data_IF_259908125910
#
_entry.id   IF_259908125910
#
_cell.length_a   1.000
_cell.length_b   1.000
_cell.length_c   1.000
_cell.angle_alpha   90.00
_cell.angle_beta   90.00
_cell.angle_gamma   90.00
#
_symmetry.space_group_name_H-M   'P 1'
#
loop_
_entity.id
_entity.type
_entity.pdbx_description
1 polymer ?
#
# COMPACT_ATOMS: atom_id res chain seq x y z
N UNK A 1 -11.16 -13.79 -21.90
CA UNK A 1 -10.96 -12.99 -23.02
C UNK A 1 -12.52 -11.81 -22.86
N UNK A 2 -13.27 -12.14 -22.38
CA UNK A 2 -14.41 -10.77 -22.59
C UNK A 2 -14.04 -9.78 -21.40
N UNK A 3 -13.95 -10.61 -20.44
CA UNK A 3 -13.29 -10.01 -19.11
C UNK A 3 -12.21 -8.68 -18.97
N UNK A 4 -11.09 -9.42 -19.64
CA UNK A 4 -9.88 -9.05 -20.24
C UNK A 4 -10.06 -8.09 -21.74
N UNK A 5 -10.97 -7.88 -22.22
CA UNK A 5 -11.60 -6.50 -22.76
C UNK A 5 -12.43 -5.34 -22.36
N UNK A 6 -13.17 -5.89 -21.08
CA UNK A 6 -13.73 -5.35 -20.58
C UNK A 6 -12.68 -4.25 -19.39
N UNK A 7 -12.02 -4.68 -18.74
CA UNK A 7 -11.22 -3.84 -18.26
C UNK A 7 -10.37 -3.52 -19.32
N UNK A 8 -9.51 -4.03 -19.71
CA UNK A 8 -8.62 -2.81 -21.12
C UNK A 8 -9.58 -1.41 -21.61
N UNK A 9 -10.76 -1.76 -21.90
CA UNK A 9 -11.14 -0.90 -22.34
C UNK A 9 -12.03 0.33 -21.58
N UNK A 10 -11.65 0.10 -20.28
CA UNK A 10 -12.04 1.09 -19.60
C UNK A 10 -10.51 2.19 -18.82
N UNK A 11 -9.50 0.98 -19.29
CA UNK A 11 -7.99 1.83 -18.60
C UNK A 11 -8.06 3.13 -19.24
N UNK A 12 -7.86 4.03 -18.70
CA UNK A 12 -7.68 5.95 -18.89
C UNK A 12 -9.12 6.01 -18.97
N UNK A 13 -9.92 5.41 -18.44
CA UNK A 13 -11.34 6.52 -17.60
C UNK A 13 -10.75 7.08 -16.39
N UNK A 14 -12.21 8.42 -16.05
CA UNK A 14 -11.88 9.19 -14.94
C UNK A 14 -12.58 8.56 -13.64
N UNK A 15 -12.48 6.96 -14.04
CA UNK A 15 -13.45 5.80 -12.72
C UNK A 15 -12.62 4.63 -13.24
N UNK A 16 -11.25 4.00 -13.04
CA UNK A 16 -11.01 3.18 -13.39
C UNK A 16 -10.91 1.29 -12.38
N UNK A 17 -11.57 1.66 -11.33
CA UNK A 17 -11.42 0.32 -10.32
C UNK A 17 -12.28 0.03 -10.86
N UNK A 18 -13.65 -0.61 -11.59
CA UNK A 18 -14.21 -1.78 -12.44
C UNK A 18 -13.18 -2.40 -13.25
N UNK A 19 -12.38 -1.43 -13.91
CA UNK A 19 -11.29 -2.11 -14.76
C UNK A 19 -10.01 -3.02 -13.72
N UNK A 20 -9.79 -2.12 -12.80
CA UNK A 20 -8.43 -2.96 -11.79
C UNK A 20 -9.09 -4.23 -11.17
N UNK A 21 -10.36 -4.25 -10.88
CA UNK A 21 -11.35 -5.19 -10.64
C UNK A 21 -11.24 -6.73 -11.33
N UNK A 22 -11.59 -6.17 -12.73
CA UNK A 22 -11.58 -6.98 -13.98
C UNK A 22 -10.28 -7.62 -13.98
N UNK A 23 -9.38 -6.66 -14.05
CA UNK A 23 -7.78 -7.64 -14.60
C UNK A 23 -7.11 -7.77 -13.44
N UNK A 24 -7.16 -7.35 -12.03
CA UNK A 24 -6.25 -7.99 -10.96
C UNK A 24 -6.18 -9.63 -10.54
N UNK A 25 -7.60 -10.48 -11.22
CA UNK A 25 -7.88 -12.07 -11.17
C UNK A 25 -6.45 -12.50 -12.06
N UNK A 26 -7.11 -11.84 -13.46
CA UNK A 26 -6.17 -12.27 -14.67
C UNK A 26 -4.74 -12.05 -14.39
N UNK A 27 -4.22 -10.91 -13.70
CA UNK A 27 -2.77 -11.12 -13.79
C UNK A 27 -2.43 -12.19 -12.58
N UNK A 28 -3.18 -11.96 -11.53
CA UNK A 28 -2.42 -12.86 -10.23
C UNK A 28 -2.39 -14.30 -10.25
N UNK A 29 -3.61 -14.42 -11.49
CA UNK A 29 -3.98 -15.85 -11.76
C UNK A 29 -2.28 -16.70 -12.07
N UNK A 30 -1.62 -15.89 -13.29
CA UNK A 30 -0.24 -16.24 -14.12
C UNK A 30 0.50 -14.88 -14.35
N UNK A 31 0.62 -14.72 -13.39
CA UNK A 31 1.56 -13.64 -13.55
C UNK A 31 2.70 -13.15 -14.41
N UNK A 32 3.08 -14.34 -15.00
CA UNK A 32 4.46 -14.28 -15.95
C UNK A 32 3.77 -14.43 -17.45
N UNK A 33 2.17 -14.91 -17.54
CA UNK A 33 2.10 -15.60 -18.47
C UNK A 33 1.93 -14.64 -19.67
N UNK A 34 1.82 -14.81 -21.01
CA UNK A 34 1.33 -13.71 -21.96
C UNK A 34 0.28 -13.03 -21.54
N UNK A 35 -0.59 -13.18 -20.88
CA UNK A 35 -2.17 -12.54 -20.62
C UNK A 35 -1.59 -11.43 -19.47
N UNK A 36 -1.29 -11.88 -18.55
CA UNK A 36 -0.51 -10.39 -17.72
C UNK A 36 0.45 -9.72 -18.44
N UNK A 37 1.63 -10.24 -19.59
CA UNK A 37 2.41 -9.24 -20.28
C UNK A 37 1.56 -8.23 -21.04
N UNK A 38 0.47 -8.77 -21.75
CA UNK A 38 -0.50 -8.03 -22.36
C UNK A 38 -1.05 -6.85 -21.45
N UNK A 39 -1.76 -7.09 -20.25
CA UNK A 39 -1.97 -5.97 -19.31
C UNK A 39 -1.30 -5.18 -19.23
N UNK A 40 0.00 -5.70 -18.52
CA UNK A 40 1.39 -5.04 -18.17
C UNK A 40 1.71 -3.66 -19.48
N UNK A 41 1.68 -4.25 -20.43
CA UNK A 41 1.87 -3.27 -21.48
C UNK A 41 0.96 -2.28 -21.91
N UNK A 42 -0.56 -2.73 -22.03
CA UNK A 42 -1.20 -1.86 -22.10
C UNK A 42 -1.64 -0.62 -20.92
N UNK A 43 -1.37 -1.14 -19.75
CA UNK A 43 -1.15 0.04 -18.53
C UNK A 43 0.15 0.88 -18.68
N UNK A 44 1.21 0.90 -19.02
CA UNK A 44 2.02 1.37 -19.66
C UNK A 44 2.23 2.51 -20.62
N UNK A 45 1.14 2.06 -22.06
CA UNK A 45 0.79 3.15 -22.69
C UNK A 45 -0.33 3.82 -22.63
N UNK A 46 -0.89 3.15 -20.99
CA UNK A 46 -2.06 4.54 -20.52
C UNK A 46 -0.94 5.24 -19.81
N UNK A 47 -0.69 4.90 -19.28
CA UNK A 47 -0.02 5.94 -18.42
C UNK A 47 0.79 7.03 -19.44
N UNK A 48 1.55 6.46 -20.33
CA UNK A 48 1.98 7.13 -21.60
C UNK A 48 1.43 8.73 -22.07
N UNK A 49 0.05 7.94 -22.33
CA UNK A 49 -0.99 8.73 -23.13
C UNK A 49 -1.23 9.83 -22.11
N UNK A 50 -1.62 9.29 -20.88
CA UNK A 50 -2.30 10.23 -19.49
C UNK A 50 -0.79 11.29 -19.39
N UNK A 51 0.21 10.89 -19.15
CA UNK A 51 1.35 11.68 -18.92
C UNK A 51 1.42 12.97 -19.84
N UNK A 52 1.15 12.58 -21.19
CA UNK A 52 1.14 13.68 -23.04
C UNK A 52 -0.24 14.41 -22.67
N UNK A 53 -1.78 14.00 -22.17
CA UNK A 53 -2.61 14.72 -22.32
C UNK A 53 -2.41 15.77 -20.50
N UNK A 54 -1.48 15.14 -20.15
CA UNK A 54 -1.06 16.07 -18.21
C UNK A 54 -2.67 15.67 -17.55
N UNK A 55 -3.26 14.21 -17.54
CA UNK A 55 -4.58 13.65 -17.26
C UNK A 55 -3.95 13.14 -15.80
N UNK A 56 -3.43 13.84 -14.64
CA UNK A 56 -3.10 13.50 -13.56
C UNK A 56 -3.70 12.30 -12.40
N UNK A 57 -5.23 12.28 -12.86
CA UNK A 57 -5.79 11.59 -11.71
C UNK A 57 -6.18 10.41 -12.54
N UNK A 58 -5.93 10.09 -14.01
CA UNK A 58 -5.09 9.01 -14.51
C UNK A 58 -4.25 8.43 -14.12
N UNK A 59 -2.92 9.37 -14.44
CA UNK A 59 -1.79 8.93 -13.71
C UNK A 59 -1.62 8.36 -12.33
N UNK A 60 -2.65 8.91 -11.31
CA UNK A 60 -2.59 8.08 -9.98
C UNK A 60 -2.64 6.86 -10.02
N UNK A 61 -4.30 6.59 -10.48
CA UNK A 61 -4.66 5.58 -10.61
C UNK A 61 -4.09 4.06 -11.42
N UNK A 62 -3.77 4.39 -12.36
CA UNK A 62 -3.31 3.39 -13.79
C UNK A 62 -1.52 3.29 -12.71
N UNK A 63 -0.83 4.25 -12.74
CA UNK A 63 0.68 4.07 -11.84
C UNK A 63 0.63 3.32 -10.72
N UNK A 64 -0.61 3.88 -9.56
CA UNK A 64 -0.80 3.19 -8.66
C UNK A 64 -0.93 1.41 -9.04
N UNK A 65 -2.11 1.28 -9.66
CA UNK A 65 -1.95 -0.21 -10.11
C UNK A 65 -0.80 -0.84 -10.74
N UNK A 66 -0.37 -0.03 -11.56
CA UNK A 66 0.77 -0.72 -12.38
C UNK A 66 1.53 -1.21 -10.71
N UNK A 67 2.32 -0.22 -10.13
CA UNK A 67 2.93 -0.59 -9.25
C UNK A 67 2.32 -1.98 -7.77
N UNK A 68 1.11 -1.48 -8.19
CA UNK A 68 0.48 -2.95 -7.08
C UNK A 68 0.68 -4.70 -7.50
N UNK A 69 0.70 -4.26 -9.10
CA UNK A 69 0.50 -5.78 -9.06
C UNK A 69 1.79 -6.38 -10.59
N UNK A 70 2.05 -5.40 -11.10
CA UNK A 70 2.71 -5.66 -12.49
C UNK A 70 4.57 -5.04 -11.87
N UNK A 71 4.54 -4.09 -11.04
CA UNK A 71 5.66 -3.09 -11.04
C UNK A 71 6.83 -4.14 -10.48
N UNK A 72 8.32 -4.37 -10.32
CA UNK A 72 9.32 -5.11 -9.72
C UNK A 72 9.41 -4.01 -8.68
N UNK A 73 9.78 -4.39 -7.31
CA UNK A 73 10.72 -3.64 -6.62
C UNK A 73 11.96 -3.21 -7.09
N UNK A 74 12.99 -1.85 -7.25
CA UNK A 74 13.89 -1.99 -7.01
C UNK A 74 14.37 -1.38 -8.76
N UNK A 75 15.88 -2.01 -9.09
CA UNK A 75 16.64 -1.50 -10.47
C UNK A 75 16.00 -2.04 -11.69
N UNK A 76 15.29 -3.54 -11.65
CA UNK A 76 15.18 -4.48 -12.35
C UNK A 76 13.69 -4.10 -13.46
N UNK A 77 12.64 -2.83 -12.74
CA UNK A 77 11.39 -2.49 -13.49
C UNK A 77 12.32 -1.66 -15.02
N UNK A 78 12.17 -2.36 -16.25
CA UNK A 78 11.70 -1.94 -17.31
C UNK A 78 11.37 -0.31 -17.73
N UNK A 79 10.07 0.44 -16.29
CA UNK A 79 9.30 1.12 -16.56
C UNK A 79 9.90 1.74 -15.95
N UNK A 80 11.17 1.43 -14.83
CA UNK A 80 11.14 2.64 -13.82
C UNK A 80 11.53 4.13 -14.25
N UNK A 81 12.46 4.06 -15.34
CA UNK A 81 12.87 5.44 -15.69
C UNK A 81 11.59 6.61 -15.83
N UNK A 82 10.98 5.63 -16.68
CA UNK A 82 9.24 6.72 -16.99
C UNK A 82 8.69 7.01 -15.78
N UNK A 83 8.75 6.28 -15.24
CA UNK A 83 7.44 6.59 -13.56
C UNK A 83 8.75 7.65 -13.23
N UNK A 84 9.92 7.66 -13.02
CA UNK A 84 10.98 8.47 -12.46
C UNK A 84 10.46 9.99 -12.90
N UNK A 85 9.91 10.07 -14.25
CA UNK A 85 10.05 11.26 -14.76
C UNK A 85 8.67 11.86 -14.61
N UNK A 86 7.60 10.81 -13.76
CA UNK A 86 6.48 11.24 -13.81
C UNK A 86 6.13 11.41 -13.02
N UNK A 87 6.07 10.38 -11.51
CA UNK A 87 5.68 10.70 -10.37
C UNK A 87 5.62 11.85 -9.85
N UNK A 88 7.07 12.33 -9.73
CA UNK A 88 7.04 13.87 -8.95
C UNK A 88 6.24 15.05 -9.29
N UNK A 89 6.22 15.23 -10.76
CA UNK A 89 5.16 15.99 -11.28
C UNK A 89 3.84 16.14 -10.96
N UNK A 90 3.09 14.64 -11.07
CA UNK A 90 2.09 14.29 -10.63
C UNK A 90 1.74 14.44 -9.39
N UNK A 91 2.91 14.31 -8.02
CA UNK A 91 2.84 14.40 -7.04
C UNK A 91 2.88 16.34 -6.62
N UNK A 92 3.30 16.73 -7.16
CA UNK A 92 3.60 18.60 -7.25
C UNK A 92 2.11 18.76 -7.50
N UNK A 93 1.47 18.66 -8.87
CA UNK A 93 0.36 18.91 -9.23
C UNK A 93 -0.81 18.77 -8.23
N UNK A 94 -0.98 18.00 -7.40
CA UNK A 94 -2.03 17.70 -6.18
C UNK A 94 -1.40 18.50 -5.04
N UNK A 95 -0.46 19.04 -4.65
CA UNK A 95 0.12 19.88 -3.85
C UNK A 95 -0.76 20.85 -3.09
N UNK A 96 -1.47 21.54 -3.97
CA UNK A 96 -2.42 22.44 -3.14
C UNK A 96 -3.62 22.11 -3.08
N UNK A 97 -4.57 20.81 -3.01
CA UNK A 97 -5.89 20.78 -3.43
C UNK A 97 -6.08 19.00 -2.98
N UNK A 98 -5.45 17.95 -2.89
CA UNK A 98 -5.21 17.07 -2.75
C UNK A 98 -4.22 16.08 -2.09
N UNK A 99 -4.11 16.46 -0.69
CA UNK A 99 -3.21 16.05 0.34
C UNK A 99 -2.99 14.60 0.51
N UNK A 100 -4.08 13.71 0.58
CA UNK A 100 -4.01 12.32 0.64
C UNK A 100 -3.20 11.77 -0.96
N UNK A 101 -3.93 12.19 -2.16
CA UNK A 101 -3.08 11.73 -3.32
C UNK A 101 -1.72 11.93 -3.73
N UNK A 102 -1.78 13.06 -2.91
CA UNK A 102 0.03 13.56 -2.73
C UNK A 102 0.81 12.47 -1.72
N UNK A 103 0.49 12.31 -0.45
CA UNK A 103 1.21 11.33 -0.10
C UNK A 103 1.16 10.34 -0.79
N UNK A 104 0.39 9.47 -1.11
CA UNK A 104 0.08 8.16 -1.66
C UNK A 104 1.35 8.33 -3.18
N UNK A 105 1.19 9.39 -4.30
CA UNK A 105 2.01 9.24 -5.33
C UNK A 105 3.83 9.53 -4.56
N UNK A 106 3.86 10.35 -3.25
CA UNK A 106 4.93 10.05 -2.59
C UNK A 106 5.67 8.85 -2.31
N UNK A 107 4.50 8.03 -1.71
CA UNK A 107 4.85 6.94 -1.02
C UNK A 107 5.11 5.73 -2.51
N UNK A 108 4.48 6.31 -3.46
CA UNK A 108 5.20 5.28 -4.45
C UNK A 108 6.57 5.43 -4.84
N UNK A 109 6.71 6.52 -4.83
CA UNK A 109 8.44 6.95 -5.19
C UNK A 109 9.26 6.42 -4.56
N UNK A 110 8.83 6.83 -3.26
CA UNK A 110 9.61 6.24 -1.98
C UNK A 110 10.22 4.51 -2.13
N UNK A 111 8.84 3.75 -2.55
CA UNK A 111 8.82 2.58 -3.15
C UNK A 111 10.06 1.69 -4.21
N UNK A 112 9.52 2.88 -5.22
CA UNK A 112 9.72 2.33 -6.85
C UNK A 112 11.90 2.84 -6.93
N UNK A 113 11.84 3.54 -5.67
CA UNK A 113 13.57 4.55 -5.60
C UNK A 113 13.78 4.46 -4.38
N UNK A 114 13.83 3.00 -3.73
CA UNK A 114 14.92 2.59 -2.13
C UNK A 114 15.17 2.53 -2.27
N UNK A 115 16.28 2.88 -1.24
CA UNK A 115 17.56 3.35 -1.18
C UNK A 115 17.82 4.70 -2.25
N UNK A 116 17.80 5.12 -2.89
CA UNK A 116 18.05 6.03 -3.55
C UNK A 116 17.99 7.54 -2.74
N UNK A 117 18.41 8.79 -3.23
CA UNK A 117 17.95 10.09 -2.20
C UNK A 117 16.93 10.01 -2.56
N UNK A 118 16.89 10.44 -3.95
CA UNK A 118 14.94 10.56 -4.40
C UNK A 118 14.00 9.78 -3.59
N UNK A 119 14.02 8.47 -3.47
CA UNK A 119 13.30 7.77 -2.62
C UNK A 119 12.97 8.22 -0.92
N UNK A 120 14.43 8.45 -1.05
CA UNK A 120 14.49 8.75 0.62
C UNK A 120 13.82 10.35 1.07
N UNK A 121 13.95 11.11 0.04
CA UNK A 121 13.56 12.28 0.45
C UNK A 121 12.07 12.21 -0.53
N UNK A 122 11.41 11.51 -0.96
CA UNK A 122 10.03 11.59 -0.73
C UNK A 122 9.77 10.73 0.52
N UNK A 123 9.82 9.76 1.10
CA UNK A 123 9.91 8.91 2.37
C UNK A 123 9.30 10.33 3.47
N UNK A 124 10.65 11.21 3.59
CA UNK A 124 10.67 12.19 4.32
C UNK A 124 9.45 12.85 4.21
N UNK A 125 9.38 13.19 3.34
CA UNK A 125 8.10 14.20 2.76
C UNK A 125 6.45 13.64 2.72
N UNK A 126 6.22 12.30 2.51
CA UNK A 126 5.24 11.63 2.59
C UNK A 126 4.96 11.84 3.98
N UNK A 127 5.78 11.40 5.46
CA UNK A 127 6.09 11.22 6.53
C UNK A 127 5.08 12.78 7.08
N UNK A 128 6.14 13.92 6.79
CA UNK A 128 5.92 15.26 6.75
C UNK A 128 4.24 15.95 6.62
N UNK A 129 4.01 15.18 5.41
CA UNK A 129 2.43 15.67 4.80
C UNK A 129 1.41 14.58 5.82
N UNK A 130 2.23 13.05 5.55
CA UNK A 130 0.79 12.01 6.64
C UNK A 130 0.72 12.67 7.87
N UNK A 131 1.94 12.96 8.31
CA UNK A 131 1.71 13.55 9.49
C UNK A 131 0.76 14.64 9.98
N UNK A 132 1.18 15.29 9.25
CA UNK A 132 0.07 16.73 8.99
C UNK A 132 -1.07 17.11 9.49
N UNK A 133 -2.07 15.99 7.90
CA UNK A 133 -3.22 15.15 7.91
C UNK A 133 -3.74 14.44 9.12
N UNK A 134 -2.79 13.68 9.53
CA UNK A 134 -3.22 12.65 10.52
C UNK A 134 -3.36 13.49 12.01
N UNK A 135 -2.78 14.71 11.84
CA UNK A 135 -2.97 15.33 13.17
C UNK A 135 -4.16 15.95 13.44
N UNK A 136 -4.76 16.65 12.21
CA UNK A 136 -5.99 16.82 11.94
C UNK A 136 -7.39 15.76 12.07
N UNK A 137 -7.15 14.80 11.75
CA UNK A 137 -7.77 13.51 12.55
C UNK A 137 -8.57 13.30 13.75
N UNK A 138 -9.62 12.96 13.56
CA UNK A 138 -10.30 12.21 15.44
C UNK A 138 -9.29 10.86 15.86
N UNK A 139 -9.08 11.03 16.83
CA UNK A 139 -8.44 10.01 17.11
C UNK A 139 -9.88 8.84 17.86
N UNK A 140 -9.27 7.11 17.38
CA UNK A 140 -10.28 6.23 18.11
C UNK A 140 -9.50 5.70 18.58
N UNK A 141 -10.53 5.03 19.64
CA UNK A 141 -9.76 3.55 20.24
C UNK A 141 -9.32 2.37 19.18
N UNK A 142 -7.99 2.06 18.80
CA UNK A 142 -7.60 0.85 18.70
C UNK A 142 -8.47 -0.61 18.77
N UNK A 143 -9.06 -1.43 18.12
CA UNK A 143 -9.85 -2.59 18.29
C UNK A 143 -8.88 -3.49 17.83
N UNK A 144 -8.09 -4.29 18.74
CA UNK A 144 -7.21 -5.05 18.59
C UNK A 144 -8.33 -6.68 18.66
N UNK A 145 -8.10 -7.10 17.52
CA UNK A 145 -9.55 -8.48 18.03
C UNK A 145 -8.36 -9.53 18.53
N UNK A 146 -7.34 -9.59 18.74
CA UNK A 146 -6.28 -10.92 18.82
C UNK A 146 -5.03 -10.30 19.31
N UNK A 147 -4.21 -10.19 20.98
CA UNK A 147 -3.21 -9.88 20.96
C UNK A 147 -2.72 -11.24 21.47
N UNK A 148 -1.03 -11.57 21.00
CA UNK A 148 -0.58 -12.91 21.56
C UNK A 148 0.70 -12.45 21.98
N UNK A 149 1.53 -13.21 22.71
CA UNK A 149 2.88 -12.87 22.81
C UNK A 149 4.00 -13.63 21.56
N UNK A 150 5.02 -12.34 21.39
CA UNK A 150 5.77 -12.08 20.42
C UNK A 150 7.15 -13.27 20.62
N UNK A 151 7.10 -14.24 19.85
CA UNK A 151 8.69 -14.68 20.35
C UNK A 151 10.07 -13.55 19.89
N UNK A 152 9.69 -12.55 19.23
CA UNK A 152 10.73 -11.81 19.08
C UNK A 152 10.74 -10.56 20.56
N UNK A 153 11.81 -10.70 21.00
CA UNK A 153 12.09 -10.04 22.59
C UNK A 153 12.43 -8.33 21.83
N UNK A 154 11.83 -7.53 23.09
CA UNK A 154 11.89 -5.93 22.12
C UNK A 154 11.04 -5.68 21.14
N UNK A 155 10.70 -6.54 20.45
CA UNK A 155 9.73 -6.44 19.14
C UNK A 155 8.28 -7.09 19.46
N UNK A 156 7.68 -5.65 18.87
CA UNK A 156 6.35 -6.76 18.64
C UNK A 156 5.81 -6.71 16.80
N UNK A 157 4.88 -7.22 16.29
CA UNK A 157 4.88 -7.81 14.94
C UNK A 157 3.17 -7.17 15.24
N UNK A 158 2.76 -6.72 14.15
CA UNK A 158 1.46 -6.29 13.61
C UNK A 158 0.91 -6.85 12.10
N UNK A 159 0.75 -8.17 12.01
CA UNK A 159 -0.09 -8.81 11.07
C UNK A 159 -1.61 -7.75 10.77
N UNK A 160 -1.67 -7.48 9.36
CA UNK A 160 -2.42 -6.28 9.09
C UNK A 160 -2.68 -7.16 7.50
N UNK A 161 -4.14 -7.25 7.48
CA UNK A 161 -5.19 -7.76 6.24
C UNK A 161 -5.72 -6.46 6.10
N UNK A 162 -5.42 -5.86 4.85
CA UNK A 162 -5.71 -5.11 3.93
C UNK A 162 -6.70 -5.95 2.88
N UNK A 163 -8.33 -5.98 2.93
CA UNK A 163 -9.48 -6.77 2.54
C UNK A 163 -10.17 -5.76 1.49
N UNK A 164 -9.52 -4.65 1.18
CA UNK A 164 -10.29 -3.34 0.30
C UNK A 164 -9.57 -3.10 -0.64
N UNK A 165 -10.54 -2.73 -1.82
CA UNK A 165 -9.81 -2.09 -3.11
C UNK A 165 -8.94 -1.06 -3.02
N UNK A 166 -8.87 -0.44 -2.18
CA UNK A 166 -7.82 0.56 -1.67
C UNK A 166 -6.78 0.55 -1.67
N UNK A 167 -5.97 1.17 -1.84
CA UNK A 167 -4.77 1.39 -1.16
C UNK A 167 -4.53 1.91 0.15
N UNK A 168 -3.87 1.32 1.29
CA UNK A 168 -4.08 1.95 2.34
C UNK A 168 -2.56 2.73 2.84
N UNK A 169 -2.05 3.46 3.42
CA UNK A 169 -1.12 3.91 4.36
C UNK A 169 -1.10 4.19 5.51
N UNK A 170 -0.54 3.70 6.06
CA UNK A 170 -0.46 3.44 7.79
C UNK A 170 0.98 4.14 7.74
N UNK A 171 0.87 4.90 9.19
CA UNK A 171 1.91 6.15 9.38
C UNK A 171 2.25 5.32 10.53
N UNK A 172 3.28 5.19 11.24
CA UNK A 172 3.69 4.70 12.51
C UNK A 172 4.57 6.01 13.32
N UNK A 173 4.02 6.84 14.09
CA UNK A 173 5.09 7.62 14.50
C UNK A 173 5.34 7.29 16.34
N UNK A 174 6.30 6.79 16.74
CA UNK A 174 6.91 6.34 18.14
C UNK A 174 8.60 6.28 18.10
N UNK A 175 9.21 5.48 18.57
CA UNK A 175 9.87 4.97 19.24
C UNK A 175 10.95 4.85 17.81
N UNK A 176 10.05 4.46 16.74
CA UNK A 176 10.99 4.47 15.45
C UNK A 176 9.43 5.01 14.16
N UNK A 177 10.03 5.90 13.50
CA UNK A 177 9.27 6.87 12.20
C UNK A 177 9.21 6.08 10.79
N UNK A 178 7.98 5.83 10.10
CA UNK A 178 8.14 5.56 8.95
C UNK A 178 6.40 5.27 8.67
N UNK A 179 6.46 4.78 7.43
CA UNK A 179 4.99 4.34 6.50
C UNK A 179 5.17 3.44 5.77
N UNK A 180 4.45 2.29 5.71
CA UNK A 180 3.83 1.14 5.02
C UNK A 180 3.15 1.51 3.75
N UNK A 181 2.76 0.93 2.73
CA UNK A 181 1.86 0.68 1.99
C UNK A 181 1.41 -0.16 1.87
N UNK A 182 0.58 -0.86 2.22
CA UNK A 182 -0.74 -1.95 1.67
C UNK A 182 -1.51 -1.68 -0.14
N UNK A 183 -0.85 -3.11 -0.67
CA UNK A 183 -1.94 -2.48 -1.80
C UNK A 183 -3.17 -2.71 -1.82
N UNK A 184 -4.16 -2.88 -2.58
CA UNK A 184 -5.33 -3.64 -2.62
C UNK A 184 -5.41 -5.13 -2.46
N UNK A 185 -6.04 -5.79 -1.07
CA UNK A 185 -5.89 -6.81 -0.92
C UNK A 185 -5.48 -7.85 -1.16
N UNK A 186 -4.16 -7.07 0.10
CA UNK A 186 -3.10 -7.94 0.16
C UNK A 186 -2.89 -7.74 1.92
N UNK A 187 -2.41 -8.95 2.53
CA UNK A 187 -2.01 -9.40 3.69
C UNK A 187 -0.12 -8.92 4.02
N UNK A 188 0.18 -8.15 4.86
CA UNK A 188 1.43 -8.21 5.39
C UNK A 188 1.65 -7.90 6.93
N UNK A 189 3.02 -8.13 6.88
CA UNK A 189 3.13 -8.05 8.32
C UNK A 189 4.32 -6.83 9.25
N UNK A 190 4.38 -6.32 9.38
CA UNK A 190 5.66 -5.11 10.46
C UNK A 190 5.74 -5.61 11.43
N UNK A 191 7.24 -5.66 11.55
CA UNK A 191 7.77 -5.74 13.07
C UNK A 191 8.06 -4.44 13.59
N UNK A 192 7.51 -3.95 14.71
CA UNK A 192 8.14 -2.55 15.49
C UNK A 192 9.35 -3.06 16.50
N UNK A 193 9.79 -1.80 16.79
CA UNK A 193 10.19 -1.57 18.28
C UNK A 193 9.21 -1.80 19.36
N UNK A 194 9.44 -2.38 20.63
CA UNK A 194 8.20 -1.91 21.87
C UNK A 194 8.61 -0.21 21.97
N UNK A 195 7.10 -0.13 22.60
CA UNK A 195 7.25 1.24 22.66
C UNK A 195 5.57 1.95 22.17
N UNK A 196 5.23 3.13 22.83
CA UNK A 196 3.95 3.88 22.17
C UNK A 196 4.17 4.36 20.84
N UNK A 197 3.38 4.18 20.02
CA UNK A 197 3.37 4.52 18.53
C UNK A 197 1.90 5.42 18.49
N UNK A 198 1.96 6.38 18.11
CA UNK A 198 0.22 7.21 17.26
C UNK A 198 0.86 6.44 15.79
N UNK A 199 -0.72 5.81 15.82
CA UNK A 199 -0.99 5.26 14.17
C UNK A 199 -2.01 6.02 13.94
N UNK A 200 -1.57 5.92 12.18
CA UNK A 200 -2.65 6.40 11.00
C UNK A 200 -3.01 6.09 9.93
N UNK A 201 -3.83 5.84 9.28
CA UNK A 201 -4.12 5.43 8.35
C UNK A 201 -4.94 6.40 7.35
N UNK A 202 -4.22 6.10 6.19
CA UNK A 202 -4.70 6.97 5.30
C UNK A 202 -5.10 6.10 3.69
N UNK A 203 -5.87 6.34 3.12
CA UNK A 203 -6.33 5.89 2.08
C UNK A 203 -6.16 6.59 0.33
N UNK A 204 -6.48 5.88 -0.50
CA UNK A 204 -6.12 6.79 -1.66
C UNK A 204 -7.35 7.45 -2.13
N UNK A 205 -8.53 7.41 -1.73
CA UNK A 205 -10.05 8.10 -2.23
C UNK A 205 -9.90 9.04 -1.20
N UNK A 206 -10.34 10.24 -1.79
CA UNK A 206 -10.27 11.41 -0.79
C UNK A 206 -11.75 11.70 -0.32
N UNK A 207 -12.80 10.46 -0.19
CA UNK A 207 -13.83 10.79 0.28
C UNK A 207 -14.05 9.94 1.57
N UNK A 208 -12.58 9.38 2.05
CA UNK A 208 -12.61 8.56 3.16
C UNK A 208 -11.84 9.45 4.32
N UNK A 209 -12.06 9.58 5.31
CA UNK A 209 -11.73 10.29 6.64
C UNK A 209 -10.16 9.79 6.37
N UNK A 210 -9.31 10.57 7.01
CA UNK A 210 -8.23 9.58 7.68
C UNK A 210 -8.03 9.32 8.98
N UNK A 211 -7.77 7.83 9.73
CA UNK A 211 -7.89 7.48 11.00
C UNK A 211 -6.84 7.76 11.85
N UNK A 212 -6.93 8.01 12.67
CA UNK A 212 -5.67 8.28 13.65
C UNK A 212 -5.93 7.41 15.05
N UNK A 213 -4.85 6.71 16.05
CA UNK A 213 -4.95 5.89 17.09
C UNK A 213 -3.86 6.09 17.54
N UNK A 214 -3.87 5.34 19.16
CA UNK A 214 -2.40 5.49 19.83
C UNK A 214 -2.53 4.02 20.69
N UNK A 215 -1.32 3.46 20.55
CA UNK A 215 -1.41 1.68 20.68
C UNK A 215 0.11 2.16 21.70
N UNK A 216 0.15 0.99 22.63
CA UNK A 216 1.27 0.51 23.47
C UNK A 216 1.79 -0.75 23.01
N UNK A 217 2.91 -1.23 22.34
CA UNK A 217 3.57 -2.30 22.09
C UNK A 217 4.51 -3.30 23.21
N UNK A 218 4.09 -4.28 23.68
CA UNK A 218 5.04 -4.92 24.00
C UNK A 218 5.59 -6.57 23.92
N UNK A 219 6.13 -6.57 23.39
CA UNK A 219 7.04 -7.83 22.29
C UNK A 219 5.70 -8.79 22.50
N UNK A 220 4.51 -8.47 21.64
CA UNK A 220 3.05 -8.67 21.52
C UNK A 220 2.84 -8.99 19.67
N UNK A 221 2.55 -10.16 19.36
CA UNK A 221 1.86 -10.18 17.79
C UNK A 221 0.66 -9.87 18.08
N UNK A 222 0.20 -8.98 17.17
CA UNK A 222 -1.29 -8.73 17.10
C UNK A 222 -1.63 -8.59 15.50
N UNK A 223 -3.12 -8.83 15.81
CA UNK A 223 -3.68 -8.96 14.65
C UNK A 223 -4.76 -7.69 14.10
N UNK A 224 -4.44 -6.89 12.90
CA UNK A 224 -4.99 -5.45 13.11
C UNK A 224 -5.83 -6.05 11.53
N UNK A 225 -7.42 -5.37 11.65
CA UNK A 225 -8.21 -5.19 10.98
C UNK A 225 -8.43 -3.90 10.51
N UNK A 226 -8.49 -2.91 9.39
CA UNK A 226 -8.72 -1.85 8.95
C UNK A 226 -10.13 -1.91 8.25
N UNK A 227 -10.80 -1.20 8.91
CA UNK A 227 -12.32 -0.92 8.40
C UNK A 227 -12.88 0.85 8.09
N UNK A 228 -12.73 0.24 6.44
CA UNK A 228 -12.63 1.35 5.70
C UNK A 228 -14.18 2.28 5.64
N UNK A 229 -14.39 3.17 6.08
CA UNK A 229 -15.86 4.09 5.93
C UNK A 229 -16.09 5.01 5.70
N UNK A 230 -16.96 5.28 4.52
CA UNK A 230 -17.01 6.20 3.35
C UNK A 230 -18.28 7.21 3.82
N UNK A 231 -18.06 8.50 3.81
CA UNK A 231 -18.58 9.79 4.33
C UNK A 231 -20.07 10.11 3.49
N UNK A 232 -19.99 9.12 2.86
CA UNK A 232 -21.43 9.58 1.55
C UNK A 232 -22.25 8.26 1.36
N UNK A 233 -22.31 7.68 2.26
CA UNK A 233 -23.43 6.37 1.47
C UNK A 233 -24.07 5.34 2.78
N UNK A 234 -25.27 6.10 3.46
CA UNK A 234 -26.04 5.66 4.09
C UNK A 234 -26.48 4.15 3.66
N UNK A 235 -26.13 3.79 3.08
CA UNK A 235 -27.27 2.82 1.78
C UNK A 235 -25.65 1.74 1.26
N UNK A 236 -24.65 1.80 1.50
CA UNK A 236 -23.86 0.96 0.44
C UNK A 236 -23.49 -0.51 1.62
N UNK A 237 -23.95 -1.54 1.46
CA UNK A 237 -23.28 -2.24 2.53
C UNK A 237 -22.02 -2.08 2.74
N UNK A 238 -21.41 -2.22 3.89
CA UNK A 238 -20.25 -2.21 4.35
C UNK A 238 -19.09 -3.72 3.26
N UNK A 239 -19.08 -3.24 2.30
CA UNK A 239 -17.86 -3.85 1.89
C UNK A 239 -19.25 -5.05 1.11
N UNK A 240 -19.31 -4.96 -0.32
CA UNK A 240 -19.25 -6.59 -1.40
C UNK A 240 -18.75 -7.77 -0.52
N UNK A 241 -19.31 -8.64 -0.59
CA UNK A 241 -18.98 -9.98 -0.30
C UNK A 241 -17.62 -10.57 -0.55
N UNK A 242 -17.19 -11.13 0.74
CA UNK A 242 -15.53 -11.63 0.69
C UNK A 242 -15.51 -11.74 -0.42
N UNK A 243 -14.27 -10.94 -1.77
CA UNK A 243 -13.75 -11.70 -2.87
C UNK A 243 -12.68 -12.78 -1.54
N UNK A 244 -12.66 -13.58 -1.96
CA UNK A 244 -11.69 -14.15 -1.26
C UNK A 244 -10.28 -13.68 -1.80
N UNK A 245 -9.86 -12.99 -0.69
CA UNK A 245 -8.24 -12.64 -0.77
C UNK A 245 -7.32 -13.62 -0.72
N UNK A 246 -6.92 -14.41 -1.53
CA UNK A 246 -5.99 -15.66 -1.50
C UNK A 246 -4.39 -15.01 -1.22
N UNK A 247 -3.75 -14.99 -0.41
CA UNK A 247 -2.40 -14.25 -0.57
C UNK A 247 -1.41 -15.11 0.79
N UNK A 248 -0.70 -14.87 0.65
CA UNK A 248 0.36 -15.54 1.52
C UNK A 248 0.87 -14.08 1.92
N UNK A 249 0.78 -14.03 3.39
CA UNK A 249 1.59 -12.44 4.27
C UNK A 249 3.24 -12.86 3.99
N UNK A 250 3.90 -11.30 3.48
CA UNK A 250 4.64 -10.82 3.49
C UNK A 250 5.36 -9.16 4.71
N UNK A 251 7.10 -9.82 5.40
CA UNK A 251 7.34 -9.12 5.04
C UNK A 251 7.52 -7.33 4.94
N UNK A 252 6.34 -6.61 5.40
CA UNK A 252 6.76 -5.24 4.88
C UNK A 252 7.30 -4.18 5.27
N UNK A 253 8.05 -4.52 6.47
CA UNK A 253 9.08 -3.63 6.98
C UNK A 253 9.41 -4.44 8.50
N UNK A 254 10.93 -3.96 8.84
CA UNK A 254 11.50 -4.43 10.09
C UNK A 254 12.22 -3.28 10.04
N UNK A 255 12.87 -3.31 11.86
CA UNK A 255 14.14 -2.37 11.76
C UNK A 255 15.01 -2.58 11.24
N UNK A 256 15.86 -1.28 10.75
CA UNK A 256 17.28 -1.64 9.82
C UNK A 256 18.25 -2.41 10.55
N UNK A 257 18.33 -2.62 12.13
CA UNK A 257 18.73 -3.22 13.08
C UNK A 257 18.52 -4.69 12.89
N UNK A 258 17.66 -5.20 12.60
CA UNK A 258 16.97 -6.43 12.56
C UNK A 258 16.89 -7.46 11.81
N UNK A 259 17.56 -8.29 11.46
CA UNK A 259 18.03 -9.16 10.48
C UNK A 259 17.32 -11.00 10.36
N UNK A 260 17.16 -11.25 9.18
CA UNK A 260 17.03 -12.81 9.32
C UNK A 260 15.63 -12.76 9.79
N UNK A 261 14.56 -12.32 9.61
CA UNK A 261 12.86 -12.51 9.76
C UNK A 261 12.50 -13.26 9.18
N UNK A 262 11.66 -14.03 9.21
CA UNK A 262 10.96 -14.98 8.23
C UNK A 262 9.16 -15.22 8.92
N UNK A 263 8.72 -14.73 7.64
CA UNK A 263 6.84 -14.55 7.90
C UNK A 263 6.19 -15.78 7.68
N UNK A 264 5.19 -16.51 8.63
CA UNK A 264 4.63 -17.36 8.51
C UNK A 264 3.16 -17.09 7.12
N UNK A 265 3.19 -17.76 6.18
CA UNK A 265 2.03 -17.00 5.04
C UNK A 265 0.83 -17.72 5.43
N UNK A 266 0.28 -18.15 6.52
CA UNK A 266 -1.02 -18.24 6.50
C UNK A 266 -1.66 -17.03 7.62
N UNK A 267 -0.61 -16.07 8.44
CA UNK A 267 -0.92 -15.88 10.09
C UNK A 267 0.14 -14.39 9.92
N UNK A 268 1.10 -14.40 9.30
CA UNK A 268 1.56 -13.20 9.24
C UNK A 268 2.63 -13.22 10.40
N UNK A 269 2.51 -13.93 11.49
CA UNK A 269 3.40 -14.40 12.54
C UNK A 269 5.11 -14.34 11.76
N UNK A 270 6.13 -13.53 12.75
CA UNK A 270 7.45 -13.44 12.10
C UNK A 270 8.21 -13.93 13.25
N UNK A 271 9.32 -14.80 12.76
CA UNK A 271 10.48 -15.28 13.64
C UNK A 271 11.58 -15.31 13.30
N UNK A 272 12.26 -15.24 13.93
CA UNK A 272 14.04 -15.28 13.61
C UNK A 272 14.35 -16.46 12.67
N UNK A 273 14.61 -16.03 11.55
CA UNK A 273 15.10 -17.56 10.73
C UNK A 273 16.62 -18.21 11.48
N UNK A 274 16.18 -19.45 11.18
CA UNK A 274 17.75 -19.99 11.96
C UNK A 274 18.19 -19.69 10.97
N UNK A 275 19.33 -19.31 11.28
CA UNK A 275 20.68 -19.54 9.77
C UNK A 275 20.48 -21.43 9.42
N UNK A 276 20.25 -21.68 8.07
CA UNK A 276 20.29 -22.87 7.45
C UNK A 276 21.98 -22.88 7.93
N UNK A 277 22.26 -24.22 8.63
CA UNK A 277 23.43 -24.92 8.60
C UNK A 277 23.68 -25.65 7.26
N UNK A 278 24.85 -24.91 7.00
CA UNK A 278 25.03 -25.14 5.34
C UNK A 278 25.42 -26.75 5.31
#
# INVERSE_FOLDING_TARGET
>A
DAQEQSGLAQLGKRSPEAAFEDLRPLIRQDPAGPRAQRIADALRKAIQEADRKKDFETLLNVTGFYVAEVGTPGSSDPFRETLRSILPKTAESMKASEPMKRIFLLSLIADVFAGEPEGERARQSAMDVGSKVMAGAKEEQAKSDQVLPSNLGGLSVLSIDNATPYHMLVFYDGPEKFFVRFNPFRRGSVVLRDGKYTTGVIVTDASIEPYRSQSSHASEHQVSSYIIQSSNSPNRPAFGMPSQASGDYKLLRAPPDVEGLRVDPKTGAVSLGSAATP
#
